data_IF_294177874305
#
_entry.id   IF_294177874305
#
_cell.length_a   1.000
_cell.length_b   1.000
_cell.length_c   1.000
_cell.angle_alpha   90.00
_cell.angle_beta   90.00
_cell.angle_gamma   90.00
#
_symmetry.space_group_name_H-M   'P 1'
#
loop_
_entity.id
_entity.type
_entity.pdbx_description
1 polymer ?
#
# COMPACT_ATOMS: atom_id res chain seq x y z
N UNK A 1 2.75 -25.85 -10.49
CA UNK A 1 3.45 -24.58 -9.65
C UNK A 1 3.76 -23.82 -10.67
N UNK A 2 3.28 -23.52 -11.69
CA UNK A 2 3.72 -22.29 -12.53
C UNK A 2 2.68 -21.13 -12.93
N UNK A 3 1.06 -21.37 -11.95
CA UNK A 3 0.35 -20.37 -12.08
C UNK A 3 1.44 -19.40 -10.40
N UNK A 4 1.90 -19.31 -9.67
CA UNK A 4 2.11 -18.57 -9.00
C UNK A 4 4.00 -17.84 -9.55
N UNK A 5 4.36 -18.16 -10.38
CA UNK A 5 5.36 -17.66 -11.46
C UNK A 5 4.83 -16.41 -12.52
N UNK A 6 3.44 -16.73 -12.27
CA UNK A 6 3.02 -15.71 -13.47
C UNK A 6 3.09 -13.98 -12.48
N UNK A 7 3.08 -12.83 -13.70
CA UNK A 7 3.29 -11.80 -13.67
C UNK A 7 2.44 -11.36 -12.13
N UNK A 8 0.70 -11.46 -12.63
CA UNK A 8 0.40 -11.50 -11.10
C UNK A 8 0.08 -11.94 -10.22
N UNK A 9 0.48 -12.97 -9.84
CA UNK A 9 1.39 -13.87 -8.74
C UNK A 9 2.35 -13.01 -8.02
N UNK A 10 3.34 -12.29 -8.16
CA UNK A 10 4.42 -11.20 -8.17
C UNK A 10 3.81 -10.35 -7.07
N UNK A 11 4.83 -10.31 -5.79
CA UNK A 11 4.19 -9.45 -4.93
C UNK A 11 5.12 -7.98 -5.60
N UNK A 12 5.74 -7.65 -6.24
CA UNK A 12 5.98 -6.34 -7.09
C UNK A 12 4.79 -5.90 -7.68
N UNK A 13 3.54 -6.56 -8.10
CA UNK A 13 2.43 -5.92 -8.60
C UNK A 13 1.08 -5.29 -7.70
N UNK A 14 1.44 -5.94 -6.39
CA UNK A 14 0.37 -5.32 -4.97
C UNK A 14 0.66 -6.33 -3.87
N UNK A 15 1.38 -5.74 -3.15
CA UNK A 15 0.96 -6.97 -1.97
C UNK A 15 0.67 -5.72 -0.70
N UNK A 16 -0.51 -6.55 0.18
CA UNK A 16 -0.89 -5.82 1.71
C UNK A 16 -0.16 -6.97 2.97
N UNK A 17 -1.15 -6.52 3.77
CA UNK A 17 -0.96 -7.11 5.01
C UNK A 17 -1.31 -8.43 4.97
N UNK A 18 -2.46 -8.44 3.96
CA UNK A 18 -3.64 -9.46 3.98
C UNK A 18 -3.32 -10.28 2.58
N UNK A 19 -2.72 -9.83 2.03
CA UNK A 19 -2.37 -10.72 0.47
C UNK A 19 -1.08 -10.33 0.00
N UNK A 20 -0.86 -11.23 -0.65
CA UNK A 20 0.63 -11.38 -1.00
C UNK A 20 0.80 -10.98 -3.04
N UNK A 21 -0.30 -11.23 -3.40
CA UNK A 21 -0.36 -10.93 -5.08
C UNK A 21 -1.94 -10.07 -5.50
N UNK A 22 -1.79 -9.48 -6.51
CA UNK A 22 -3.17 -9.07 -6.69
C UNK A 22 -3.93 -10.07 -7.43
N UNK A 23 -3.44 -11.27 -8.22
CA UNK A 23 -3.38 -12.98 -8.18
C UNK A 23 -4.36 -13.35 -7.23
N UNK A 24 -3.93 -13.39 -5.80
CA UNK A 24 -4.32 -13.79 -4.51
C UNK A 24 -5.92 -12.95 -4.60
N UNK A 25 -5.83 -11.63 -3.95
CA UNK A 25 -6.73 -10.93 -3.70
C UNK A 25 -8.01 -10.77 -4.64
N UNK A 26 -7.39 -11.28 -6.15
CA UNK A 26 -8.58 -12.10 -7.20
C UNK A 26 -9.50 -12.79 -6.80
N UNK A 27 -8.17 -14.36 -6.76
CA UNK A 27 -9.15 -14.90 -5.98
C UNK A 27 -10.11 -15.40 -5.22
N UNK A 28 -9.87 -14.79 -3.73
CA UNK A 28 -10.70 -14.35 -2.85
C UNK A 28 -11.63 -13.54 -3.26
N UNK A 29 -11.97 -12.55 -3.94
CA UNK A 29 -13.03 -11.65 -4.27
C UNK A 29 -13.82 -12.74 -5.17
N UNK A 30 -13.16 -13.63 -6.21
CA UNK A 30 -14.50 -14.56 -6.22
C UNK A 30 -14.72 -15.53 -5.08
N UNK A 31 -14.22 -15.88 -4.78
CA UNK A 31 -14.70 -16.87 -3.12
C UNK A 31 -15.76 -16.17 -2.57
N UNK A 32 -15.47 -15.06 -2.28
CA UNK A 32 -15.86 -13.94 -1.38
C UNK A 32 -17.38 -13.72 -1.96
N UNK A 33 -17.58 -13.40 -3.72
CA UNK A 33 -18.63 -13.32 -4.16
C UNK A 33 -19.66 -14.81 -4.32
N UNK A 34 -18.57 -15.98 -4.66
CA UNK A 34 -19.67 -17.08 -4.75
C UNK A 34 -20.31 -17.12 -2.93
N UNK A 35 -19.40 -17.02 -2.36
CA UNK A 35 -19.95 -17.01 -0.61
C UNK A 35 -21.49 -16.01 -0.64
N UNK A 36 -21.11 -14.79 -0.79
CA UNK A 36 -22.38 -14.21 -1.12
C UNK A 36 -23.37 -14.53 -1.60
N UNK A 37 -23.35 -14.84 -2.77
CA UNK A 37 -24.41 -15.44 -3.69
C UNK A 37 -25.01 -16.40 -3.14
N UNK A 38 -24.07 -17.65 -2.42
CA UNK A 38 -25.16 -18.68 -1.77
C UNK A 38 -26.00 -18.40 -0.46
N UNK A 39 -25.08 -17.53 0.46
CA UNK A 39 -26.01 -17.24 1.56
C UNK A 39 -27.33 -16.58 1.27
N UNK A 40 -27.34 -15.53 0.22
CA UNK A 40 -28.37 -14.87 0.03
C UNK A 40 -29.22 -15.67 -0.41
N UNK A 41 -28.85 -16.33 -1.46
CA UNK A 41 -29.90 -17.54 -2.05
C UNK A 41 -30.59 -18.49 -1.07
N UNK A 42 -29.32 -19.03 -0.30
CA UNK A 42 -30.21 -19.46 1.16
C UNK A 42 -30.81 -19.14 1.73
N UNK A 43 -30.47 -17.42 1.94
CA UNK A 43 -31.48 -16.81 2.72
C UNK A 43 -32.98 -16.88 2.12
N UNK A 44 -32.92 -17.02 0.64
CA UNK A 44 -34.30 -16.23 0.39
C UNK A 44 -35.18 -17.22 0.43
N UNK A 45 -34.93 -18.36 0.57
CA UNK A 45 -35.43 -20.07 0.88
C UNK A 45 -35.95 -20.01 2.33
N UNK A 46 -35.06 -19.76 3.04
CA UNK A 46 -35.39 -19.84 4.13
C UNK A 46 -35.89 -19.03 5.24
N UNK A 47 -36.53 -17.77 4.99
CA UNK A 47 -36.53 -16.77 5.63
C UNK A 47 -37.69 -16.79 6.12
N UNK A 48 -38.32 -16.77 7.43
CA UNK A 48 -39.49 -16.49 7.65
C UNK A 48 -39.15 -15.35 8.70
N UNK A 49 -41.03 -14.83 9.12
CA UNK A 49 -40.79 -13.69 10.04
C UNK A 49 -40.90 -14.09 11.09
N UNK A 50 -39.51 -13.91 11.84
CA UNK A 50 -39.32 -13.88 13.37
C UNK A 50 -40.18 -12.82 14.29
N UNK A 51 -40.81 -13.27 15.22
CA UNK A 51 -41.61 -12.32 16.34
C UNK A 51 -40.42 -12.23 17.19
N UNK A 52 -40.17 -11.27 17.58
CA UNK A 52 -39.25 -10.56 18.51
C UNK A 52 -39.82 -9.95 19.57
N UNK A 53 -39.43 -9.75 20.47
CA UNK A 53 -39.96 -8.57 22.02
C UNK A 53 -39.45 -7.55 21.65
N UNK A 54 -39.89 -6.34 22.50
CA UNK A 54 -38.76 -5.16 21.73
C UNK A 54 -38.07 -5.03 21.95
N UNK A 55 -36.94 -5.51 23.26
CA UNK A 55 -35.92 -5.36 23.79
C UNK A 55 -34.98 -6.40 22.99
N UNK A 56 -35.78 -7.27 22.56
CA UNK A 56 -35.04 -8.08 21.52
C UNK A 56 -34.69 -7.47 20.35
N UNK A 57 -35.71 -6.55 19.85
CA UNK A 57 -35.65 -6.00 18.63
C UNK A 57 -34.16 -4.73 17.97
N UNK A 58 -34.46 -4.47 19.15
CA UNK A 58 -33.83 -3.14 19.77
C UNK A 58 -31.95 -3.81 19.72
N UNK A 59 -31.98 -4.78 20.34
CA UNK A 59 -30.73 -5.47 20.68
C UNK A 59 -30.20 -6.02 19.26
N UNK A 60 -31.17 -7.05 18.60
CA UNK A 60 -30.92 -7.41 16.63
C UNK A 60 -30.62 -6.16 16.26
N UNK A 61 -31.36 -5.60 15.95
CA UNK A 61 -31.38 -3.86 15.03
C UNK A 61 -29.73 -3.21 15.45
N UNK A 62 -29.43 -3.29 17.03
CA UNK A 62 -27.52 -2.97 16.69
C UNK A 62 -26.92 -3.65 16.40
N UNK A 63 -27.11 -5.44 16.61
CA UNK A 63 -26.12 -6.71 16.07
C UNK A 63 -25.87 -6.14 14.07
N UNK A 64 -27.07 -6.09 13.47
CA UNK A 64 -26.91 -5.82 12.24
C UNK A 64 -26.29 -4.94 11.85
N UNK A 65 -26.87 -3.67 12.02
CA UNK A 65 -26.11 -2.54 12.35
C UNK A 65 -24.73 -2.16 12.17
N UNK A 66 -23.91 -3.13 13.52
CA UNK A 66 -22.95 -3.19 13.38
C UNK A 66 -22.71 -4.37 12.79
N UNK A 67 -22.68 -5.17 12.16
CA UNK A 67 -22.00 -6.00 10.99
C UNK A 67 -22.30 -5.67 9.81
N UNK A 68 -23.18 -4.53 9.16
CA UNK A 68 -22.84 -3.51 8.02
C UNK A 68 -21.82 -2.43 8.14
N UNK A 69 -21.53 -2.18 9.52
CA UNK A 69 -20.99 -1.28 9.87
C UNK A 69 -19.09 -2.01 9.02
N UNK A 70 -18.77 -2.94 10.10
CA UNK A 70 -17.74 -4.09 9.96
C UNK A 70 -17.45 -4.48 8.35
N UNK A 71 -18.62 -4.21 7.74
CA UNK A 71 -18.51 -5.05 5.93
C UNK A 71 -18.51 -3.70 5.41
N UNK A 72 -18.64 -2.82 5.63
CA UNK A 72 -18.22 -1.35 4.36
C UNK A 72 -16.97 -0.90 4.94
N UNK A 73 -16.61 -1.22 6.77
CA UNK A 73 -15.19 -0.89 6.93
C UNK A 73 -13.76 -1.20 6.10
N UNK A 74 -14.25 -3.04 5.84
CA UNK A 74 -13.23 -3.70 5.32
C UNK A 74 -13.56 -3.82 3.91
N UNK A 75 -14.49 -3.45 3.22
CA UNK A 75 -14.82 -3.05 2.08
C UNK A 75 -13.73 -1.87 1.56
N UNK A 76 -13.98 -0.56 1.90
CA UNK A 76 -13.20 0.85 2.03
C UNK A 76 -11.69 0.41 1.88
N UNK A 77 -11.84 -0.22 3.13
CA UNK A 77 -9.95 -0.57 3.58
C UNK A 77 -9.58 -1.87 2.41
N UNK A 78 -9.82 -2.41 1.51
CA UNK A 78 -9.47 -3.43 0.66
C UNK A 78 -9.14 -2.79 -0.43
N UNK A 79 -10.82 -1.57 -1.00
CA UNK A 79 -10.47 -0.96 -2.39
C UNK A 79 -9.28 0.26 -2.14
N UNK A 80 -8.84 0.71 -1.21
CA UNK A 80 -7.83 1.84 -0.45
C UNK A 80 -6.73 1.30 -0.94
N UNK A 81 -6.68 0.05 -0.23
CA UNK A 81 -5.86 -1.14 0.02
C UNK A 81 -5.07 -0.98 -1.88
N UNK A 82 -5.70 -1.95 -1.99
CA UNK A 82 -5.63 -1.81 -3.90
C UNK A 82 -5.28 -1.02 -4.48
N UNK A 83 -5.84 0.49 -4.37
CA UNK A 83 -5.15 1.70 -5.26
C UNK A 83 -4.19 2.39 -4.74
N UNK A 84 -3.68 2.16 -3.46
CA UNK A 84 -2.50 2.30 -3.14
C UNK A 84 -1.41 1.70 -3.42
N UNK A 85 -1.43 0.37 -3.37
CA UNK A 85 -0.50 -0.28 -3.18
C UNK A 85 -0.70 -1.66 -4.57
N UNK A 86 -1.17 -1.15 -5.20
CA UNK A 86 -1.39 -1.47 -6.74
C UNK A 86 -0.38 -0.66 -7.87
N UNK A 87 -0.11 -1.24 -9.17
CA UNK A 87 0.83 -0.50 -10.20
C UNK A 87 -0.81 0.19 -11.11
N UNK A 88 -1.33 1.31 -10.06
CA UNK A 88 -2.58 1.42 -11.16
C UNK A 88 -2.01 3.07 -11.48
N UNK A 89 -2.37 3.40 -12.76
CA UNK A 89 -2.50 4.94 -13.29
C UNK A 89 -3.58 4.82 -14.21
N UNK A 90 -4.20 6.48 -13.23
CA UNK A 90 -5.16 7.34 -14.36
C UNK A 90 -4.73 8.32 -15.64
N UNK A 91 -3.45 8.42 -15.31
CA UNK A 91 -2.96 9.27 -16.67
C UNK A 91 -3.05 8.37 -18.15
N UNK A 92 -3.78 9.37 -19.01
CA UNK A 92 -4.28 8.51 -20.13
C UNK A 92 -2.70 8.51 -20.79
N UNK A 93 -1.36 7.64 -20.74
CA UNK A 93 -0.61 8.13 -21.60
C UNK A 93 0.20 6.79 -21.87
N UNK A 94 1.70 6.83 -21.57
CA UNK A 94 2.58 5.53 -22.32
C UNK A 94 2.43 5.04 -21.04
N UNK A 95 2.49 5.17 -19.09
CA UNK A 95 2.50 4.84 -18.35
C UNK A 95 0.93 3.72 -18.18
N UNK A 96 -0.31 4.30 -18.79
CA UNK A 96 -1.43 3.58 -19.10
C UNK A 96 -1.34 2.48 -19.99
N UNK A 97 -0.40 2.54 -20.62
CA UNK A 97 0.21 1.36 -21.68
C UNK A 97 0.49 0.18 -21.12
N UNK A 98 1.29 0.66 -20.41
CA UNK A 98 2.19 -0.51 -20.02
C UNK A 98 1.98 -1.08 -18.54
N UNK A 99 0.46 -0.43 -17.69
CA UNK A 99 0.32 -0.60 -16.39
C UNK A 99 -1.50 -1.51 -16.90
N UNK A 100 -1.58 -1.08 -17.96
CA UNK A 100 -2.87 -1.49 -18.45
C UNK A 100 -3.50 -2.96 -17.37
N UNK A 101 -2.92 -3.79 -17.98
CA UNK A 101 -3.51 -5.25 -17.00
C UNK A 101 -3.46 -5.12 -15.90
N UNK A 102 -3.11 -4.64 -15.13
CA UNK A 102 -3.25 -4.40 -13.73
C UNK A 102 -3.98 -3.18 -13.43
N UNK A 103 -3.95 -2.22 -14.05
CA UNK A 103 -5.73 -1.40 -13.97
C UNK A 103 -6.67 -2.23 -14.47
N UNK A 104 -6.97 -2.48 -15.13
CA UNK A 104 -7.98 -3.68 -15.61
C UNK A 104 -8.66 -4.54 -14.73
N UNK A 105 -7.34 -5.27 -14.24
CA UNK A 105 -7.68 -6.32 -13.09
C UNK A 105 -8.18 -5.55 -11.73
N UNK A 106 -7.64 -4.69 -11.40
CA UNK A 106 -7.72 -3.75 -10.02
C UNK A 106 -9.22 -3.05 -10.20
N UNK A 107 -9.70 -2.48 -10.88
CA UNK A 107 -11.20 -2.50 -11.09
C UNK A 107 -12.25 -3.77 -11.12
N UNK A 108 -11.34 -4.40 -12.15
CA UNK A 108 -12.72 -5.87 -12.29
C UNK A 108 -12.37 -6.67 -10.54
N UNK A 109 -11.59 -6.50 -10.13
CA UNK A 109 -11.34 -6.73 -8.57
C UNK A 109 -12.46 -5.94 -7.25
N UNK A 110 -12.49 -4.70 -8.00
CA UNK A 110 -13.32 -3.63 -6.72
C UNK A 110 -14.98 -3.89 -7.45
N UNK A 111 -15.14 -4.36 -8.54
CA UNK A 111 -16.34 -4.34 -8.91
C UNK A 111 -16.86 -5.33 -8.69
N UNK A 112 -16.56 -7.02 -8.30
CA UNK A 112 -16.94 -8.11 -7.60
C UNK A 112 -16.75 -7.89 -6.60
N UNK A 113 -15.86 -7.30 -5.48
CA UNK A 113 -16.10 -7.29 -4.24
C UNK A 113 -17.48 -6.26 -4.22
N UNK A 114 -17.64 -5.24 -4.83
CA UNK A 114 -19.02 -4.22 -4.60
C UNK A 114 -20.02 -4.91 -4.56
N UNK A 115 -20.24 -6.06 -5.79
CA UNK A 115 -21.24 -6.93 -6.26
C UNK A 115 -21.40 -7.92 -5.10
N UNK A 116 -19.88 -8.46 -4.34
CA UNK A 116 -20.11 -9.43 -3.37
C UNK A 116 -21.07 -8.93 -1.89
N UNK A 117 -20.68 -7.33 -1.47
CA UNK A 117 -21.41 -6.28 -0.48
C UNK A 117 -22.79 -6.15 -0.64
N UNK A 118 -22.76 -5.91 -2.32
CA UNK A 118 -24.32 -6.07 -2.10
C UNK A 118 -25.27 -6.92 -2.07
N UNK A 119 -24.48 -8.30 -1.65
CA UNK A 119 -25.44 -9.22 -1.61
C UNK A 119 -25.47 -9.53 0.09
N UNK A 120 -24.57 -9.54 0.41
CA UNK A 120 -24.55 -9.08 2.22
C UNK A 120 -25.57 -8.11 2.58
N UNK A 121 -25.50 -7.04 2.34
CA UNK A 121 -26.05 -5.90 2.71
C UNK A 121 -27.60 -5.87 2.18
N UNK A 122 -27.67 -6.36 0.64
CA UNK A 122 -29.52 -6.86 0.83
C UNK A 122 -29.82 -8.13 1.57
N UNK A 123 -29.51 -8.87 2.48
CA UNK A 123 -29.77 -9.44 3.62
C UNK A 123 -29.90 -9.19 4.91
N UNK A 124 -28.98 -8.30 5.38
CA UNK A 124 -28.98 -7.62 6.47
C UNK A 124 -30.09 -6.46 6.30
N UNK A 125 -30.51 -5.60 5.21
CA UNK A 125 -31.31 -4.91 5.02
C UNK A 125 -32.90 -5.73 4.85
N UNK A 126 -32.87 -6.57 4.50
CA UNK A 126 -34.01 -7.75 4.66
C UNK A 126 -34.45 -8.32 5.94
N UNK A 127 -33.43 -8.37 6.29
CA UNK A 127 -33.78 -8.74 8.01
C UNK A 127 -33.81 -7.94 8.87
N UNK A 128 -33.47 -6.78 8.84
CA UNK A 128 -33.81 -5.02 9.67
C UNK A 128 -35.52 -5.31 8.80
N UNK A 129 -35.82 -5.15 7.62
CA UNK A 129 -36.91 -4.87 7.20
C UNK A 129 -38.56 -5.74 7.94
N UNK A 130 -38.04 -6.99 7.85
CA UNK A 130 -39.32 -7.93 8.74
C UNK A 130 -38.87 -7.20 10.02
N UNK A 131 -38.10 -6.67 10.89
CA UNK A 131 -38.44 -5.83 12.48
C UNK A 131 -39.50 -5.00 12.64
N UNK A 132 -39.91 -3.99 11.42
CA UNK A 132 -40.27 -2.70 11.58
C UNK A 132 -41.88 -2.95 10.07
N UNK A 133 -43.08 -3.11 10.92
CA UNK A 133 -44.23 -2.68 10.41
C UNK A 133 -44.54 -1.68 9.79
N UNK A 134 -44.33 -1.02 8.50
CA UNK A 134 -44.98 0.49 7.59
C UNK A 134 -44.60 1.21 7.98
N UNK A 135 -43.90 2.56 7.37
CA UNK A 135 -43.84 3.76 7.00
C UNK A 135 -42.99 4.26 7.90
N UNK A 136 -43.10 5.42 8.24
CA UNK A 136 -42.29 6.53 8.91
C UNK A 136 -41.33 5.79 9.39
N UNK A 137 -41.26 4.47 10.42
CA UNK A 137 -40.06 3.98 11.15
C UNK A 137 -38.76 4.04 10.59
N UNK A 138 -39.75 3.74 9.08
CA UNK A 138 -37.98 2.82 8.24
C UNK A 138 -37.45 4.55 7.92
N UNK A 139 -37.88 5.15 7.60
CA UNK A 139 -37.20 6.65 7.45
C UNK A 139 -36.23 7.20 8.52
N UNK A 140 -36.92 6.74 9.86
CA UNK A 140 -36.15 7.04 10.97
C UNK A 140 -35.35 6.33 11.31
N UNK A 141 -35.17 4.98 10.86
CA UNK A 141 -34.01 3.95 11.47
C UNK A 141 -33.15 4.34 10.08
N UNK A 142 -33.37 4.30 8.77
CA UNK A 142 -32.72 4.99 7.99
C UNK A 142 -32.12 6.26 7.95
N UNK A 143 -32.51 7.31 8.65
CA UNK A 143 -32.19 8.46 8.83
C UNK A 143 -31.07 8.09 9.68
N UNK A 144 -31.18 7.67 10.89
CA UNK A 144 -30.52 7.23 12.42
C UNK A 144 -29.47 6.53 11.71
N UNK A 145 -29.26 5.87 10.68
CA UNK A 145 -27.95 5.00 10.22
C UNK A 145 -26.90 5.51 10.03
N UNK A 146 -27.79 6.52 8.96
CA UNK A 146 -26.78 7.76 7.86
C UNK A 146 -26.48 8.46 8.96
N UNK A 147 -26.72 8.77 9.41
CA UNK A 147 -26.57 10.38 10.68
C UNK A 147 -25.74 10.12 11.73
N UNK A 148 -26.20 8.71 12.35
CA UNK A 148 -24.81 8.01 13.06
C UNK A 148 -23.89 7.47 12.67
N UNK A 149 -23.74 6.95 11.41
CA UNK A 149 -22.24 6.76 10.82
C UNK A 149 -21.76 7.88 10.37
N UNK A 150 -22.65 9.16 10.18
CA UNK A 150 -21.24 10.11 9.82
C UNK A 150 -21.35 11.45 10.83
N UNK A 151 -21.61 10.87 12.14
CA UNK A 151 -21.17 11.42 13.42
C UNK A 151 -19.92 10.13 13.40
N UNK A 152 -19.97 8.89 13.60
CA UNK A 152 -18.83 8.42 13.76
C UNK A 152 -18.05 8.34 12.61
N UNK A 153 -17.89 8.62 11.42
CA UNK A 153 -16.81 8.68 10.48
C UNK A 153 -15.84 10.29 10.42
N UNK A 154 -16.94 11.16 11.08
CA UNK A 154 -16.76 12.75 11.32
C UNK A 154 -15.84 12.59 13.08
N UNK A 155 -16.00 12.01 13.31
CA UNK A 155 -14.93 11.97 14.66
C UNK A 155 -13.64 10.85 14.51
N UNK A 156 -13.84 10.00 13.46
CA UNK A 156 -12.87 9.49 13.64
C UNK A 156 -11.78 10.08 12.54
N UNK A 157 -12.17 11.00 11.89
CA UNK A 157 -11.23 11.87 10.88
C UNK A 157 -10.62 11.02 9.50
N UNK A 158 -10.74 9.74 9.94
CA UNK A 158 -9.46 8.98 8.37
C UNK A 158 -10.85 8.66 7.57
N UNK A 159 -12.03 9.11 7.38
CA UNK A 159 -13.24 8.28 6.49
C UNK A 159 -13.62 9.54 5.44
N UNK A 160 -13.44 8.83 4.40
CA UNK A 160 -14.03 9.72 3.13
C UNK A 160 -15.47 9.77 3.40
N UNK A 161 -16.01 10.90 2.41
CA UNK A 161 -17.44 11.39 2.02
C UNK A 161 -17.58 10.23 1.27
N UNK A 162 -16.95 9.63 0.45
CA UNK A 162 -17.69 8.06 -0.70
C UNK A 162 -18.47 7.10 0.70
N UNK A 163 -17.79 7.04 2.03
CA UNK A 163 -19.06 6.38 2.60
C UNK A 163 -19.97 6.96 2.98
N UNK A 164 -20.22 7.90 3.49
CA UNK A 164 -21.34 8.34 3.65
C UNK A 164 -23.11 8.37 2.22
N UNK A 165 -21.80 8.16 1.33
CA UNK A 165 -22.58 7.95 -0.06
C UNK A 165 -23.03 6.37 0.06
N UNK A 166 -21.87 5.90 0.12
CA UNK A 166 -22.23 4.52 0.05
C UNK A 166 -23.45 3.70 1.12
N UNK A 167 -23.37 4.38 2.21
CA UNK A 167 -24.84 4.10 3.17
C UNK A 167 -25.59 4.93 2.80
N UNK A 168 -25.37 6.30 2.23
CA UNK A 168 -27.13 6.42 1.63
C UNK A 168 -27.23 5.95 0.82
N UNK A 169 -26.82 4.59 -0.21
CA UNK A 169 -27.54 4.13 -1.11
C UNK A 169 -28.17 2.94 -0.12
N UNK A 170 -27.89 2.31 0.52
CA UNK A 170 -28.40 1.06 1.14
C UNK A 170 -29.30 1.74 1.74
N UNK A 171 -29.73 3.24 2.57
CA UNK A 171 -30.74 4.14 3.26
C UNK A 171 -31.83 4.07 2.30
N UNK A 172 -31.60 4.32 0.92
CA UNK A 172 -32.28 4.40 0.02
C UNK A 172 -33.38 3.33 -0.32
N UNK A 173 -32.12 2.34 -0.65
CA UNK A 173 -32.84 1.18 -1.08
C UNK A 173 -33.92 0.19 0.25
N UNK A 174 -33.90 0.57 1.80
CA UNK A 174 -34.59 0.49 2.91
C UNK A 174 -36.48 1.23 2.79
N UNK A 175 -36.04 2.15 1.74
CA UNK A 175 -36.98 3.04 1.41
C UNK A 175 -37.83 2.67 0.64
N UNK A 176 -37.02 1.85 -0.65
CA UNK A 176 -37.75 1.56 -1.82
C UNK A 176 -37.97 -0.26 -2.15
N UNK A 177 -37.73 -0.77 -0.88
CA UNK A 177 -38.08 -1.79 -1.16
C UNK A 177 -39.57 -2.32 -0.49
N UNK A 178 -40.25 -2.59 -1.76
CA UNK A 178 -41.49 -3.35 -1.67
C UNK A 178 -41.58 -4.68 -0.74
N UNK A 179 -42.64 -4.52 0.23
CA UNK A 179 -43.10 -5.73 1.26
C UNK A 179 -43.72 -6.63 0.53
N UNK A 180 -43.92 -6.91 -0.56
CA UNK A 180 -44.94 -7.70 -1.31
C UNK A 180 -43.96 -8.72 -2.48
N UNK A 181 -42.92 -8.17 -3.15
CA UNK A 181 -42.49 -8.55 -3.96
C UNK A 181 -40.69 -8.37 -3.58
N UNK A 182 -39.79 -9.20 -3.43
CA UNK A 182 -38.60 -9.53 -3.01
C UNK A 182 -37.93 -9.44 -4.20
N UNK A 183 -38.64 -9.05 -5.31
CA UNK A 183 -38.11 -9.43 -6.90
C UNK A 183 -37.60 -7.68 -7.20
N UNK A 184 -35.51 -7.50 -7.32
CA UNK A 184 -35.25 -6.44 -7.09
C UNK A 184 -36.09 -5.73 -8.71
N UNK A 185 -36.51 -4.58 -9.17
CA UNK A 185 -36.18 -4.30 -10.29
C UNK A 185 -35.51 -3.49 -10.94
N UNK A 186 -35.80 -3.92 -12.27
CA UNK A 186 -34.52 -3.03 -13.50
C UNK A 186 -33.99 -2.00 -12.69
N UNK A 187 -35.04 -1.20 -12.40
CA UNK A 187 -34.43 0.73 -11.93
C UNK A 187 -33.49 0.78 -10.53
N UNK A 188 -33.94 -0.49 -9.66
CA UNK A 188 -33.27 -0.95 -8.71
C UNK A 188 -31.55 -0.54 -9.14
N UNK A 189 -31.46 -2.01 -10.19
CA UNK A 189 -30.30 -2.30 -10.43
C UNK A 189 -29.04 -1.52 -11.18
N UNK A 190 -30.16 -0.97 -11.78
CA UNK A 190 -29.51 0.41 -12.55
C UNK A 190 -29.19 1.46 -11.79
N UNK A 191 -29.86 1.83 -10.82
CA UNK A 191 -29.67 2.67 -9.94
C UNK A 191 -28.19 2.07 -8.58
N UNK A 192 -28.21 1.01 -8.73
CA UNK A 192 -27.33 0.59 -7.76
C UNK A 192 -25.79 0.45 -8.54
N UNK A 193 -25.81 0.16 -9.79
CA UNK A 193 -24.59 -0.06 -10.74
C UNK A 193 -24.23 1.30 -10.69
N UNK A 194 -24.96 2.43 -10.98
CA UNK A 194 -24.74 3.81 -11.05
C UNK A 194 -24.07 4.68 -10.20
N UNK A 195 -24.95 4.06 -8.84
CA UNK A 195 -24.11 4.53 -7.31
C UNK A 195 -22.58 3.67 -7.34
N UNK A 196 -22.41 2.90 -7.15
CA UNK A 196 -21.38 2.34 -7.06
C UNK A 196 -20.28 2.86 -8.04
N UNK A 197 -20.26 2.62 -9.24
CA UNK A 197 -19.49 3.18 -9.91
C UNK A 197 -19.48 4.72 -9.40
N UNK A 198 -20.36 5.61 -9.56
CA UNK A 198 -20.25 6.86 -8.41
C UNK A 198 -19.07 7.21 -7.36
N UNK A 199 -19.70 6.15 -6.24
CA UNK A 199 -18.93 5.60 -5.60
C UNK A 199 -17.33 4.92 -5.63
N UNK A 200 -17.09 4.18 -6.58
CA UNK A 200 -16.03 3.73 -7.17
C UNK A 200 -15.09 4.49 -7.29
N UNK A 201 -15.39 5.54 -8.45
CA UNK A 201 -15.10 6.82 -9.28
C UNK A 201 -14.24 7.85 -8.11
N UNK A 202 -15.30 8.07 -7.52
CA UNK A 202 -14.63 9.32 -6.08
C UNK A 202 -13.73 8.96 -5.34
N UNK A 203 -14.12 7.71 -4.67
CA UNK A 203 -12.94 7.21 -3.79
C UNK A 203 -11.94 6.76 -4.68
N UNK A 204 -11.80 6.32 -6.13
CA UNK A 204 -10.05 6.13 -6.43
C UNK A 204 -9.36 7.15 -6.62
N UNK A 205 -10.40 8.11 -7.10
CA UNK A 205 -9.82 9.26 -7.84
C UNK A 205 -9.24 10.14 -6.38
N UNK A 206 -9.87 10.18 -5.35
CA UNK A 206 -8.97 10.85 -4.39
C UNK A 206 -7.92 9.82 -3.31
N UNK A 207 -7.74 8.84 -3.79
CA UNK A 207 -6.71 7.77 -3.35
C UNK A 207 -5.85 7.64 -4.63
N UNK A 208 -6.14 8.04 -6.09
CA UNK A 208 -4.91 8.15 -6.80
C UNK A 208 -4.31 9.81 -6.93
N UNK A 209 -5.07 10.63 -6.79
CA UNK A 209 -4.37 11.65 -6.82
C UNK A 209 -3.74 11.83 -5.47
N UNK A 210 -4.16 11.51 -4.13
CA UNK A 210 -2.74 11.71 -3.48
C UNK A 210 -1.83 10.76 -3.42
N UNK A 211 -1.74 9.44 -3.86
CA UNK A 211 -0.87 8.99 -4.25
C UNK A 211 0.23 9.76 -5.14
N UNK A 212 -0.70 10.47 -6.37
CA UNK A 212 0.47 11.16 -7.44
C UNK A 212 1.07 11.73 -7.04
N UNK A 213 0.47 13.12 -6.18
CA UNK A 213 1.04 14.06 -5.20
C UNK A 213 1.89 13.97 -4.24
N UNK A 214 1.95 12.35 -3.74
CA UNK A 214 3.24 12.00 -2.57
C UNK A 214 4.20 11.16 -3.88
N UNK A 215 3.83 10.64 -4.97
CA UNK A 215 5.10 10.51 -5.51
C UNK A 215 5.74 11.67 -6.24
N UNK A 216 5.19 12.96 -6.80
CA UNK A 216 5.43 14.31 -6.88
C UNK A 216 6.22 14.83 -6.12
N UNK A 217 5.91 14.71 -4.49
CA UNK A 217 7.29 15.55 -3.73
C UNK A 217 7.97 14.78 -3.53
N UNK A 218 8.11 12.81 -3.93
CA UNK A 218 9.51 12.18 -4.00
C UNK A 218 10.29 12.69 -4.91
N UNK A 219 9.97 13.27 -6.25
CA UNK A 219 10.14 13.24 -7.51
C UNK A 219 11.04 14.73 -6.82
N UNK A 220 9.93 15.70 -6.76
CA UNK A 220 10.54 17.29 -6.54
C UNK A 220 11.69 17.26 -5.44
N UNK A 221 11.50 16.68 -4.48
CA UNK A 221 12.71 16.51 -3.62
C UNK A 221 14.15 15.30 -4.24
N UNK A 222 14.11 14.74 -5.31
CA UNK A 222 14.76 14.01 -5.81
C UNK A 222 15.62 14.83 -6.58
N UNK A 223 14.86 15.81 -7.08
CA UNK A 223 14.68 17.34 -8.29
C UNK A 223 15.89 18.14 -7.52
N UNK A 224 15.42 18.73 -6.56
CA UNK A 224 15.60 19.94 -5.67
C UNK A 224 16.84 19.60 -4.77
N UNK A 225 17.44 18.53 -4.29
CA UNK A 225 18.24 17.85 -3.48
C UNK A 225 19.44 17.54 -4.21
N UNK A 226 19.37 17.59 -5.87
CA UNK A 226 20.02 16.34 -6.21
C UNK A 226 20.54 15.32 -5.81
N UNK A 227 19.47 15.05 -5.39
CA UNK A 227 19.75 13.60 -4.22
C UNK A 227 18.82 12.27 -4.82
N UNK A 228 19.24 11.36 -4.77
CA UNK A 228 18.23 10.01 -4.80
C UNK A 228 17.89 9.47 -3.61
N UNK A 229 16.61 9.90 -3.35
CA UNK A 229 16.13 9.35 -2.06
C UNK A 229 15.72 7.91 -1.88
N UNK A 230 15.60 7.14 -2.87
CA UNK A 230 15.26 5.83 -3.00
C UNK A 230 16.35 5.20 -2.89
N UNK A 231 17.40 5.07 -3.36
CA UNK A 231 18.86 5.09 -3.60
C UNK A 231 19.78 5.02 -2.20
N UNK A 232 19.18 6.06 -1.18
CA UNK A 232 19.47 6.31 -0.04
C UNK A 232 18.38 5.17 0.54
N UNK A 233 17.43 5.05 0.60
CA UNK A 233 16.49 4.48 1.15
C UNK A 233 17.25 2.90 1.08
N UNK A 234 17.38 2.26 0.05
CA UNK A 234 17.75 0.96 -0.44
C UNK A 234 19.60 0.91 -0.20
N UNK A 235 20.05 1.61 0.53
CA UNK A 235 21.46 1.88 0.93
C UNK A 235 21.72 1.24 1.89
N UNK A 236 20.64 1.25 2.84
CA UNK A 236 20.62 0.63 4.31
C UNK A 236 21.01 -0.45 4.08
N UNK A 237 19.79 -1.34 3.19
CA UNK A 237 19.80 -2.63 3.27
C UNK A 237 21.00 -3.37 2.67
N UNK A 238 21.71 -2.86 1.68
CA UNK A 238 22.74 -3.20 1.03
C UNK A 238 23.96 -3.37 1.79
N UNK A 239 23.69 -2.53 2.81
CA UNK A 239 24.92 -2.22 4.03
C UNK A 239 25.15 -3.59 4.56
N UNK A 240 24.17 -3.86 5.43
CA UNK A 240 23.34 -5.20 5.96
C UNK A 240 23.45 -5.95 5.43
N UNK A 241 23.80 -6.38 3.93
CA UNK A 241 23.70 -7.76 3.19
C UNK A 241 25.99 -7.85 3.15
N UNK A 242 26.49 -6.46 3.25
CA UNK A 242 27.82 -6.23 3.02
C UNK A 242 28.45 -6.88 4.37
N UNK A 243 27.93 -6.02 5.23
CA UNK A 243 28.61 -6.95 6.53
C UNK A 243 28.06 -8.43 7.05
N UNK A 244 26.60 -8.76 6.35
CA UNK A 244 26.50 -10.35 6.72
C UNK A 244 27.00 -11.40 5.77
N UNK A 245 28.02 -10.50 4.50
CA UNK A 245 28.89 -11.31 3.70
C UNK A 245 30.15 -12.31 4.42
N UNK A 246 30.07 -12.74 5.50
CA UNK A 246 31.36 -13.35 5.49
C UNK A 246 32.54 -14.27 4.94
N UNK A 247 32.39 -14.03 3.53
CA UNK A 247 33.99 -13.65 2.42
C UNK A 247 33.83 -12.41 2.84
N UNK A 248 33.15 -11.34 2.78
CA UNK A 248 33.83 -10.19 2.36
C UNK A 248 34.60 -9.83 3.94
N UNK A 249 34.15 -10.38 4.73
CA UNK A 249 34.75 -9.78 6.44
C UNK A 249 36.17 -10.83 6.12
N UNK A 250 36.13 -12.03 5.84
CA UNK A 250 37.22 -12.43 5.81
C UNK A 250 38.74 -12.09 5.43
N UNK A 251 38.17 -11.61 4.01
CA UNK A 251 39.15 -10.99 3.05
C UNK A 251 39.53 -10.03 3.40
N UNK A 252 38.92 -9.11 3.97
CA UNK A 252 39.01 -7.80 4.91
C UNK A 252 39.94 -7.99 6.01
N UNK A 253 39.99 -9.50 6.46
CA UNK A 253 40.90 -9.43 7.54
C UNK A 253 42.25 -10.13 7.72
N UNK A 254 42.19 -10.46 5.94
CA UNK A 254 43.12 -11.04 4.98
C UNK A 254 44.45 -10.68 3.97
N UNK A 255 43.73 -8.91 4.07
CA UNK A 255 44.28 -7.63 3.56
C UNK A 255 46.06 -8.00 3.42
N UNK A 256 46.02 -7.66 4.57
CA UNK A 256 48.15 -7.65 4.62
C UNK A 256 48.87 -8.60 4.34
N UNK A 257 48.24 -10.02 4.64
CA UNK A 257 48.90 -11.48 4.16
C UNK A 257 48.48 -11.96 2.69
N UNK A 258 48.11 -11.14 1.77
CA UNK A 258 47.54 -11.61 0.38
C UNK A 258 47.77 -11.02 -0.35
N UNK A 259 47.60 -9.18 -0.23
CA UNK A 259 47.71 -7.85 -1.21
C UNK A 259 46.03 -8.43 -2.30
N UNK A 260 45.41 -8.66 -1.67
CA UNK A 260 44.18 -8.60 -2.14
C UNK A 260 42.99 -8.34 -2.31
N UNK A 261 43.09 -6.61 -2.17
CA UNK A 261 42.81 -5.20 -2.22
C UNK A 261 41.39 -5.03 -3.56
N UNK A 262 42.22 -5.61 -4.41
CA UNK A 262 41.45 -5.45 -5.69
C UNK A 262 40.26 -6.50 -5.47
N UNK A 263 40.21 -7.64 -5.49
CA UNK A 263 39.32 -8.75 -5.22
C UNK A 263 38.04 -8.54 -3.90
N UNK A 264 38.43 -7.94 -2.98
CA UNK A 264 37.80 -7.20 -1.86
C UNK A 264 36.69 -6.06 -2.26
N UNK A 265 37.66 -5.17 -3.25
CA UNK A 265 37.13 -3.98 -3.87
C UNK A 265 35.88 -4.52 -4.69
N UNK A 266 35.90 -5.07 -5.66
CA UNK A 266 34.88 -5.96 -6.91
C UNK A 266 34.13 -6.77 -6.46
N UNK A 267 34.51 -7.58 -4.91
CA UNK A 267 33.28 -8.37 -4.22
C UNK A 267 32.15 -7.45 -3.93
N UNK A 268 32.89 -6.55 -3.35
CA UNK A 268 32.05 -4.92 -2.32
C UNK A 268 31.14 -4.57 -3.67
N UNK A 269 31.95 -4.48 -4.82
CA UNK A 269 31.17 -3.82 -6.15
C UNK A 269 30.44 -4.70 -6.93
N UNK A 270 29.98 -5.76 -6.79
CA UNK A 270 29.28 -6.83 -7.03
C UNK A 270 28.19 -6.48 -6.28
N UNK A 271 28.07 -6.50 -5.17
CA UNK A 271 26.78 -6.04 -4.44
C UNK A 271 25.98 -5.01 -5.05
N UNK A 272 26.59 -3.94 -4.87
CA UNK A 272 26.02 -2.41 -6.13
C UNK A 272 25.22 -2.77 -7.48
N UNK A 273 26.25 -3.41 -7.96
CA UNK A 273 25.79 -4.30 -9.35
C UNK A 273 24.49 -5.05 -8.98
N UNK A 274 24.47 -5.92 -8.37
CA UNK A 274 23.31 -6.48 -8.48
C UNK A 274 22.15 -5.90 -8.06
N UNK A 275 21.96 -4.41 -7.44
CA UNK A 275 20.77 -4.01 -7.05
C UNK A 275 20.25 -2.73 -8.51
N UNK A 276 19.41 -3.52 -9.03
CA UNK A 276 19.02 -2.63 -10.32
C UNK A 276 18.64 -1.71 -10.13
N UNK A 277 18.24 -0.96 -9.22
CA UNK A 277 17.64 0.04 -8.23
C UNK A 277 18.61 1.31 -8.01
N UNK A 278 20.07 1.19 -7.79
CA UNK A 278 21.06 2.28 -7.59
C UNK A 278 21.80 2.27 -8.37
N UNK A 279 21.69 3.27 -8.91
CA UNK A 279 22.94 4.01 -10.07
C UNK A 279 23.84 4.31 -8.90
N UNK A 280 24.88 3.82 -8.17
CA UNK A 280 25.74 4.59 -7.87
C UNK A 280 26.95 4.08 -8.35
N UNK A 281 27.88 4.73 -8.83
CA UNK A 281 29.33 4.05 -9.05
C UNK A 281 29.92 4.12 -7.86
N UNK A 282 30.31 3.28 -7.29
CA UNK A 282 30.81 2.94 -5.96
C UNK A 282 32.57 2.96 -5.78
N UNK A 283 32.70 4.20 -5.34
CA UNK A 283 34.28 4.42 -5.47
C UNK A 283 34.72 3.82 -3.75
N UNK A 284 35.31 2.60 -3.49
CA UNK A 284 35.85 1.91 -2.08
C UNK A 284 37.17 2.26 -2.09
N UNK A 285 37.64 2.67 -0.63
CA UNK A 285 38.74 2.28 -0.36
C UNK A 285 38.81 2.06 0.45
N UNK A 286 40.16 1.27 0.55
CA UNK A 286 40.06 0.57 2.11
C UNK A 286 41.40 1.35 2.91
N UNK A 287 40.75 1.89 4.00
CA UNK A 287 41.95 2.09 5.41
C UNK A 287 41.89 1.26 6.52
N UNK A 288 43.81 0.59 6.75
CA UNK A 288 44.04 -0.07 7.60
C UNK A 288 44.66 1.19 8.74
N UNK A 289 44.49 1.29 10.00
CA UNK A 289 44.87 1.82 11.13
C UNK A 289 46.88 2.41 10.77
N UNK A 290 47.32 2.01 9.80
CA UNK A 290 48.53 2.32 9.44
C UNK A 290 48.62 3.16 7.54
N UNK A 291 47.61 3.34 7.08
CA UNK A 291 47.31 3.61 5.91
C UNK A 291 47.63 5.01 5.88
N UNK A 292 48.98 5.57 5.19
CA UNK A 292 48.34 6.93 4.96
C UNK A 292 48.60 7.27 3.86
N UNK A 293 47.55 8.13 3.62
CA UNK A 293 47.57 9.05 2.31
C UNK A 293 48.25 10.13 2.03
N UNK A 294 48.98 10.21 1.22
CA UNK A 294 50.34 10.69 0.85
C UNK A 294 49.65 11.71 -0.99
N UNK A 295 49.07 13.06 -0.45
CA UNK A 295 48.92 13.79 -1.80
C UNK A 295 50.04 14.55 -2.57
N UNK A 296 50.39 14.09 -3.95
CA UNK A 296 51.23 14.64 -5.07
C UNK A 296 51.84 15.94 -4.91
N UNK A 297 51.27 16.75 -3.87
CA UNK A 297 51.51 18.74 -4.14
C UNK A 297 52.05 19.45 -2.99
N UNK A 298 51.73 18.95 -2.15
CA UNK A 298 51.90 19.53 -0.36
C UNK A 298 52.61 18.82 0.74
N UNK A 299 53.31 17.27 0.20
CA UNK A 299 53.82 16.82 1.70
C UNK A 299 53.08 16.35 2.54
N UNK A 300 51.69 16.43 2.50
CA UNK A 300 51.10 16.28 3.63
C UNK A 300 50.27 14.77 3.48
N UNK A 301 51.01 14.21 4.60
CA UNK A 301 50.60 13.09 4.67
C UNK A 301 49.98 12.81 6.41
N UNK A 302 48.85 12.27 5.94
CA UNK A 302 47.41 12.05 6.83
C UNK A 302 46.63 10.52 7.16
N UNK A 303 46.30 10.04 8.00
CA UNK A 303 46.07 8.66 8.53
C UNK A 303 44.35 9.02 7.47
N UNK A 304 44.05 7.60 6.78
CA UNK A 304 43.42 7.62 5.67
C UNK A 304 41.92 8.04 6.31
N UNK A 305 42.11 7.30 7.89
CA UNK A 305 40.34 7.29 8.47
C UNK A 305 40.64 9.02 9.34
N UNK A 306 40.91 9.53 9.22
CA UNK A 306 41.32 10.82 9.89
C UNK A 306 40.93 11.49 8.67
N UNK A 307 41.49 11.36 7.58
CA UNK A 307 40.72 12.40 6.25
C UNK A 307 39.62 12.27 5.56
N UNK A 308 38.91 11.13 5.67
CA UNK A 308 37.59 10.99 5.49
C UNK A 308 36.84 11.41 6.60
N UNK A 309 36.91 11.22 7.68
CA UNK A 309 36.23 11.49 8.77
C UNK A 309 35.93 13.21 8.90
N UNK A 310 37.69 14.07 8.43
CA UNK A 310 37.63 15.35 8.28
C UNK A 310 36.69 15.85 7.39
N UNK A 311 36.88 15.28 6.23
CA UNK A 311 35.70 15.70 5.11
C UNK A 311 34.69 15.31 5.29
N UNK A 312 34.00 14.48 6.01
CA UNK A 312 32.63 14.30 5.91
C UNK A 312 32.00 15.16 7.25
N UNK A 313 33.28 15.41 7.98
CA UNK A 313 32.63 16.76 9.13
C UNK A 313 32.52 17.84 8.58
N UNK A 314 33.28 18.30 7.64
CA UNK A 314 33.45 19.45 7.20
C UNK A 314 32.71 19.87 6.01
N UNK A 315 32.44 19.05 5.04
CA UNK A 315 31.60 19.13 3.74
C UNK A 315 30.18 18.16 3.64
N UNK A 316 30.24 16.57 4.72
CA UNK A 316 28.96 15.96 4.19
C UNK A 316 27.66 16.62 5.09
N UNK A 317 26.39 16.60 4.02
CA UNK A 317 25.15 16.85 4.86
C UNK A 317 24.21 15.45 5.10
N UNK A 318 23.52 15.57 6.23
CA UNK A 318 23.22 14.33 6.84
C UNK A 318 21.52 13.89 5.50
N UNK A 319 21.96 12.50 5.68
CA UNK A 319 20.68 12.02 5.02
C UNK A 319 19.50 11.86 5.26
N UNK A 320 18.56 11.17 5.28
CA UNK A 320 17.34 10.21 5.76
C UNK A 320 18.03 9.25 6.77
N UNK A 321 19.27 8.86 6.40
CA UNK A 321 20.32 7.88 6.99
C UNK A 321 21.48 7.88 7.92
N UNK A 322 21.45 8.01 9.19
CA UNK A 322 22.05 8.83 9.90
C UNK A 322 23.57 8.48 9.71
N UNK A 323 24.50 7.78 8.69
CA UNK A 323 25.20 6.66 8.33
C UNK A 323 25.61 7.37 7.06
N UNK A 324 24.88 7.87 5.94
CA UNK A 324 25.05 8.32 5.06
C UNK A 324 24.80 9.71 4.73
N UNK A 325 26.20 10.39 3.97
CA UNK A 325 26.31 11.78 4.04
C UNK A 325 26.44 12.11 2.55
N UNK A 326 25.74 13.41 2.17
CA UNK A 326 25.54 13.58 0.87
C UNK A 326 26.32 14.82 0.56
N UNK A 327 27.37 14.99 -0.32
CA UNK A 327 28.18 15.67 -0.52
C UNK A 327 27.85 16.89 -1.96
N UNK A 328 27.55 17.54 -1.83
CA UNK A 328 27.21 18.28 -2.71
C UNK A 328 27.85 19.38 -3.38
N UNK A 329 28.14 18.95 -4.96
CA UNK A 329 29.15 19.95 -5.46
C UNK A 329 30.94 19.72 -5.44
N UNK A 330 31.33 18.38 -5.25
CA UNK A 330 32.68 18.83 -5.38
C UNK A 330 33.16 18.11 -6.37
N UNK A 331 33.54 19.22 -6.96
CA UNK A 331 34.53 19.22 -8.54
C UNK A 331 34.13 19.07 -9.59
N UNK A 332 33.19 17.72 -9.33
CA UNK A 332 32.70 17.16 -10.74
C UNK A 332 32.08 16.25 -11.22
N UNK A 333 31.21 15.67 -9.51
CA UNK A 333 29.66 15.59 -9.53
C UNK A 333 28.70 15.79 -7.85
N UNK A 334 27.81 15.42 -7.76
CA UNK A 334 27.19 14.68 -6.93
C UNK A 334 27.63 13.84 -6.21
N UNK A 335 27.77 13.56 -4.81
CA UNK A 335 28.34 12.34 -4.46
C UNK A 335 27.94 11.99 -2.50
N UNK A 336 27.72 10.52 -3.07
CA UNK A 336 27.58 10.35 -1.36
C UNK A 336 28.65 9.48 -0.33
N UNK A 337 28.97 9.72 0.40
CA UNK A 337 30.09 8.92 1.35
C UNK A 337 29.66 8.56 2.31
N UNK A 338 30.17 7.12 3.03
CA UNK A 338 30.01 6.45 4.55
C UNK A 338 31.10 5.77 4.46
N UNK A 339 31.24 5.72 5.94
CA UNK A 339 32.54 4.90 6.51
C UNK A 339 31.87 3.95 6.62
N UNK A 340 32.59 3.28 6.93
CA UNK A 340 32.04 1.54 7.06
C UNK A 340 32.94 0.92 8.28
N UNK A 341 32.85 0.32 9.49
CA UNK A 341 33.72 0.11 10.44
C UNK A 341 33.60 -1.30 10.40
N UNK A 342 34.03 -2.00 9.96
CA UNK A 342 34.58 -3.30 10.48
C UNK A 342 35.75 -3.57 11.67
N UNK A 343 34.70 -4.53 12.98
CA UNK A 343 35.83 -4.18 14.02
C UNK A 343 35.84 -5.68 13.70
N UNK A 344 37.36 -6.16 14.55
CA UNK A 344 37.32 -7.73 14.87
C UNK A 344 36.55 -7.85 16.16
N UNK A 345 35.84 -9.07 16.43
CA UNK A 345 35.60 -9.71 17.51
C UNK A 345 37.00 -10.38 18.40
#
# INVERSE_FOLDING_TARGET
SELFKSYLFSPSTFADSAHNSIGDLFVNSIFFLFSSYSIDQFWKKTSKKHIYSQLARIGNLFVLISILFILFYFYEYIIISLFKNSQVSIEFGQDFIAQRTVTIISFLIASIISLAIYFYGRIILILIYQQFHIGIQRYIVGAGVVIGYGIITYVFSEFLISTVLLIGTFAFLILFMDEKDSKITSLQIISFVLMFALYLGFLSANILTKKELEQRIVIAESVAGDRDPMAEYNFEQLIDKIYGDSIVLKMVYQLDKNNNEVKVVHRIQGFFNAVASINFIPRITICDSTTILSFNKDDYMVSCATYFAEIISEFGNPTNNADLFYFRNNSINNSYRRVLVIQSC
#
